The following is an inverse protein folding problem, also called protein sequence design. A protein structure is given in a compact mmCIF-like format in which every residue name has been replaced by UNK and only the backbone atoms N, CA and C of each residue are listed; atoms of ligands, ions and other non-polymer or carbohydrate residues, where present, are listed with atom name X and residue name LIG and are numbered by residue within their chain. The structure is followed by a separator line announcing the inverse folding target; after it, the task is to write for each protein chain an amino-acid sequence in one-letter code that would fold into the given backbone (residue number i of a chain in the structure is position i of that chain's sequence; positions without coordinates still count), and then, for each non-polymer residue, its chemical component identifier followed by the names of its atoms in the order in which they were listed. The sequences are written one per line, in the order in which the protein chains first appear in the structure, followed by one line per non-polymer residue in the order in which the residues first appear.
data_IF_972983512687
#
_entry.id   IF_972983512687
#
_cell.length_a   1.000
_cell.length_b   1.000
_cell.length_c   1.000
_cell.angle_alpha   90.00
_cell.angle_beta   90.00
_cell.angle_gamma   90.00
#
_symmetry.space_group_name_H-M   'P 1'
#
loop_
_entity.id
_entity.type
_entity.pdbx_description
1 polymer ?
2 polymer ?
3 non-polymer ?
4 non-polymer ?
5 water ?
#
# COMPACT_ATOMS: atom_id res chain seq x y z
N UNK A 1 14.57 5.97 18.75
CA UNK A 1 13.20 6.18 19.31
C UNK A 1 12.94 5.32 20.52
N UNK A 2 11.65 5.16 20.86
CA UNK A 2 11.27 4.43 22.06
C UNK A 2 11.59 2.95 21.98
N UNK A 3 11.89 2.45 20.78
CA UNK A 3 12.20 1.04 20.62
C UNK A 3 13.69 0.80 20.54
N UNK A 4 14.49 1.86 20.68
CA UNK A 4 15.92 1.76 20.51
C UNK A 4 16.61 0.82 21.48
N UNK A 5 16.03 0.57 22.65
CA UNK A 5 16.64 -0.35 23.61
C UNK A 5 16.18 -1.81 23.47
N UNK A 6 15.24 -2.12 22.57
CA UNK A 6 14.80 -3.49 22.38
C UNK A 6 15.51 -4.17 21.22
N UNK A 7 15.86 -5.44 21.44
CA UNK A 7 16.52 -6.22 20.40
C UNK A 7 15.68 -6.29 19.13
N UNK A 8 16.36 -6.29 17.99
CA UNK A 8 15.67 -6.45 16.72
C UNK A 8 14.79 -7.69 16.71
N UNK A 9 15.32 -8.83 17.18
CA UNK A 9 14.55 -10.07 17.13
C UNK A 9 13.34 -9.98 18.04
N UNK A 10 13.48 -9.32 19.20
CA UNK A 10 12.34 -9.14 20.09
C UNK A 10 11.27 -8.25 19.48
N UNK A 11 11.67 -7.20 18.76
CA UNK A 11 10.69 -6.32 18.10
C UNK A 11 9.91 -7.10 17.06
N UNK A 12 10.60 -7.96 16.31
CA UNK A 12 9.93 -8.75 15.28
C UNK A 12 8.98 -9.76 15.92
N UNK A 13 9.41 -10.45 16.97
CA UNK A 13 8.54 -11.37 17.72
C UNK A 13 7.29 -10.65 18.22
N UNK A 14 7.47 -9.46 18.80
CA UNK A 14 6.33 -8.73 19.35
C UNK A 14 5.42 -8.17 18.26
N UNK A 15 5.96 -7.80 17.10
CA UNK A 15 5.09 -7.44 15.99
C UNK A 15 4.18 -8.60 15.59
N UNK A 16 4.73 -9.82 15.58
CA UNK A 16 3.92 -11.00 15.27
C UNK A 16 2.87 -11.23 16.33
N UNK A 17 3.21 -11.02 17.60
CA UNK A 17 2.23 -11.13 18.67
C UNK A 17 1.14 -10.06 18.54
N UNK A 18 1.54 -8.82 18.25
CA UNK A 18 0.58 -7.74 18.11
C UNK A 18 -0.37 -8.00 16.96
N UNK A 19 0.13 -8.56 15.86
CA UNK A 19 -0.76 -8.99 14.77
C UNK A 19 -1.81 -9.98 15.29
N UNK A 20 -1.38 -11.00 16.04
CA UNK A 20 -2.34 -11.99 16.54
C UNK A 20 -3.37 -11.36 17.46
N UNK A 21 -2.97 -10.33 18.20
CA UNK A 21 -3.85 -9.61 19.11
C UNK A 21 -4.63 -8.48 18.43
N UNK A 22 -4.46 -8.30 17.13
CA UNK A 22 -5.10 -7.21 16.40
C UNK A 22 -4.74 -5.84 17.00
N UNK A 23 -3.50 -5.70 17.44
CA UNK A 23 -2.94 -4.47 18.02
C UNK A 23 -2.02 -3.82 16.99
N UNK A 24 -2.65 -3.24 15.97
CA UNK A 24 -1.88 -2.83 14.78
C UNK A 24 -1.08 -1.57 15.02
N UNK A 25 -1.51 -0.65 15.89
CA UNK A 25 -0.65 0.48 16.21
C UNK A 25 0.62 0.00 16.90
N UNK A 26 0.48 -0.91 17.87
CA UNK A 26 1.66 -1.55 18.46
C UNK A 26 2.52 -2.25 17.40
N UNK A 27 1.88 -3.00 16.50
CA UNK A 27 2.59 -3.74 15.46
C UNK A 27 3.44 -2.80 14.64
N UNK A 28 2.84 -1.68 14.23
CA UNK A 28 3.55 -0.67 13.44
C UNK A 28 4.72 -0.07 14.22
N UNK A 29 4.53 0.25 15.49
CA UNK A 29 5.64 0.81 16.27
C UNK A 29 6.78 -0.18 16.43
N UNK A 30 6.46 -1.48 16.58
CA UNK A 30 7.50 -2.51 16.70
C UNK A 30 8.27 -2.62 15.39
N UNK A 31 7.56 -2.60 14.26
CA UNK A 31 8.25 -2.71 12.98
C UNK A 31 9.01 -1.43 12.62
N UNK A 32 8.51 -0.27 12.98
CA UNK A 32 9.31 0.95 12.86
C UNK A 32 10.62 0.80 13.63
N UNK A 33 10.52 0.31 14.85
CA UNK A 33 11.70 0.04 15.65
C UNK A 33 12.65 -0.92 14.98
N UNK A 34 12.11 -1.97 14.34
CA UNK A 34 12.96 -2.94 13.65
C UNK A 34 13.66 -2.30 12.47
N UNK A 35 12.91 -1.56 11.64
CA UNK A 35 13.53 -0.85 10.52
C UNK A 35 14.67 0.04 10.98
N UNK A 36 14.46 0.79 12.07
CA UNK A 36 15.43 1.77 12.55
C UNK A 36 16.69 1.12 13.11
N UNK A 37 16.71 -0.21 13.26
CA UNK A 37 17.96 -0.89 13.56
C UNK A 37 18.96 -0.79 12.41
N UNK A 38 18.48 -0.48 11.20
CA UNK A 38 19.37 -0.18 10.08
C UNK A 38 19.73 -1.36 9.20
N UNK A 39 19.33 -2.57 9.58
CA UNK A 39 19.51 -3.76 8.76
C UNK A 39 18.40 -3.87 7.73
N UNK A 40 18.70 -4.51 6.60
CA UNK A 40 17.65 -4.78 5.61
C UNK A 40 16.60 -5.75 6.19
N UNK A 41 15.39 -5.70 5.63
CA UNK A 41 14.31 -6.56 6.06
C UNK A 41 14.18 -7.78 5.17
N UNK A 42 13.86 -8.92 5.78
CA UNK A 42 13.50 -10.13 5.05
C UNK A 42 12.11 -9.99 4.41
N UNK A 43 11.76 -10.95 3.53
CA UNK A 43 10.42 -10.94 2.93
C UNK A 43 9.33 -10.95 4.01
N UNK A 44 9.46 -11.85 4.99
CA UNK A 44 8.46 -11.93 6.05
C UNK A 44 8.40 -10.61 6.82
N UNK A 45 9.57 -10.02 7.13
CA UNK A 45 9.62 -8.76 7.87
C UNK A 45 9.02 -7.60 7.07
N UNK A 46 9.29 -7.55 5.75
CA UNK A 46 8.65 -6.56 4.90
C UNK A 46 7.15 -6.67 4.96
N UNK A 47 6.63 -7.91 4.91
CA UNK A 47 5.18 -8.09 4.98
C UNK A 47 4.63 -7.64 6.33
N UNK A 48 5.35 -7.92 7.43
CA UNK A 48 4.90 -7.44 8.74
C UNK A 48 4.79 -5.92 8.76
N UNK A 49 5.79 -5.25 8.19
CA UNK A 49 5.81 -3.79 8.14
C UNK A 49 4.59 -3.28 7.38
N UNK A 50 4.37 -3.85 6.19
CA UNK A 50 3.28 -3.41 5.35
C UNK A 50 1.90 -3.67 5.99
N UNK A 51 1.69 -4.88 6.52
CA UNK A 51 0.40 -5.21 7.12
C UNK A 51 0.08 -4.27 8.28
N UNK A 52 1.08 -3.98 9.10
CA UNK A 52 0.90 -3.11 10.27
C UNK A 52 0.43 -1.73 9.84
N UNK A 53 1.18 -1.09 8.95
CA UNK A 53 0.81 0.28 8.61
C UNK A 53 -0.45 0.32 7.75
N UNK A 54 -0.73 -0.74 6.97
CA UNK A 54 -1.95 -0.76 6.16
C UNK A 54 -3.18 -0.79 7.06
N UNK A 55 -3.11 -1.56 8.14
CA UNK A 55 -4.21 -1.59 9.09
C UNK A 55 -4.36 -0.26 9.79
N UNK A 56 -3.26 0.36 10.23
CA UNK A 56 -3.34 1.66 10.90
C UNK A 56 -3.94 2.71 9.96
N UNK A 57 -3.34 2.90 8.78
CA UNK A 57 -3.84 3.94 7.89
C UNK A 57 -5.23 3.60 7.38
N UNK A 58 -5.56 2.30 7.34
CA UNK A 58 -6.88 1.90 6.86
C UNK A 58 -7.98 2.40 7.77
N UNK A 59 -7.79 2.24 9.08
CA UNK A 59 -8.71 2.82 10.05
C UNK A 59 -8.84 4.33 9.94
N UNK A 60 -7.71 5.03 9.71
CA UNK A 60 -7.74 6.48 9.59
C UNK A 60 -8.47 6.91 8.32
N UNK A 61 -8.23 6.20 7.21
CA UNK A 61 -8.89 6.53 5.95
C UNK A 61 -10.40 6.37 6.08
N UNK A 62 -10.84 5.27 6.68
CA UNK A 62 -12.27 5.01 6.86
C UNK A 62 -12.91 6.08 7.73
N UNK A 63 -12.23 6.46 8.83
CA UNK A 63 -12.69 7.56 9.69
C UNK A 63 -12.78 8.86 8.93
N UNK A 64 -11.73 9.16 8.14
CA UNK A 64 -11.71 10.42 7.41
C UNK A 64 -12.89 10.50 6.44
N UNK A 65 -13.22 9.38 5.78
CA UNK A 65 -14.30 9.41 4.79
C UNK A 65 -15.65 9.63 5.45
N UNK A 66 -15.84 9.02 6.63
CA UNK A 66 -17.07 9.25 7.40
C UNK A 66 -17.21 10.73 7.69
N UNK A 67 -16.15 11.33 8.23
CA UNK A 67 -16.16 12.74 8.64
C UNK A 67 -16.27 13.68 7.45
N UNK A 68 -15.55 13.37 6.36
CA UNK A 68 -15.64 14.19 5.15
C UNK A 68 -17.06 14.21 4.60
N UNK A 69 -17.73 13.07 4.60
CA UNK A 69 -19.10 13.01 4.11
C UNK A 69 -20.04 13.82 4.99
N UNK A 70 -19.91 13.68 6.31
CA UNK A 70 -20.69 14.51 7.22
C UNK A 70 -20.41 15.98 6.94
N UNK A 71 -19.12 16.33 6.79
CA UNK A 71 -18.73 17.71 6.56
C UNK A 71 -19.37 18.24 5.29
N UNK A 72 -19.28 17.49 4.20
CA UNK A 72 -19.82 17.96 2.93
C UNK A 72 -21.32 18.17 3.03
N UNK A 73 -22.03 17.24 3.67
CA UNK A 73 -23.47 17.43 3.88
C UNK A 73 -23.75 18.64 4.77
N UNK A 74 -22.88 18.90 5.75
CA UNK A 74 -23.13 20.01 6.66
C UNK A 74 -22.91 21.36 5.99
N UNK A 75 -22.16 21.40 4.89
CA UNK A 75 -21.94 22.65 4.16
C UNK A 75 -22.98 22.79 3.07
N UNK A 83 -21.30 25.34 12.82
CA UNK A 83 -20.21 25.30 13.79
C UNK A 83 -18.96 24.70 13.18
N UNK A 84 -17.80 24.96 13.80
CA UNK A 84 -16.53 24.48 13.24
C UNK A 84 -16.17 23.06 13.62
N UNK A 85 -16.98 22.36 14.42
CA UNK A 85 -16.54 21.11 15.03
C UNK A 85 -16.29 20.01 14.00
N UNK A 86 -17.19 19.84 13.02
CA UNK A 86 -17.02 18.77 12.04
C UNK A 86 -15.72 18.98 11.27
N UNK A 87 -15.48 20.21 10.79
CA UNK A 87 -14.24 20.53 10.10
C UNK A 87 -13.03 20.32 11.00
N UNK A 88 -13.10 20.79 12.25
CA UNK A 88 -11.97 20.62 13.16
C UNK A 88 -11.60 19.16 13.34
N UNK A 89 -12.61 18.32 13.57
CA UNK A 89 -12.32 16.93 13.89
C UNK A 89 -11.88 16.16 12.62
N UNK A 90 -12.47 16.49 11.47
CA UNK A 90 -11.96 15.93 10.22
C UNK A 90 -10.48 16.28 10.02
N UNK A 91 -10.12 17.55 10.31
CA UNK A 91 -8.73 18.01 10.19
C UNK A 91 -7.81 17.28 11.18
N UNK A 92 -8.30 17.02 12.39
CA UNK A 92 -7.53 16.27 13.37
C UNK A 92 -7.16 14.88 12.85
N UNK A 93 -8.17 14.15 12.35
CA UNK A 93 -7.97 12.82 11.78
C UNK A 93 -7.09 12.90 10.54
N UNK A 94 -7.35 13.87 9.67
CA UNK A 94 -6.53 14.05 8.47
C UNK A 94 -5.07 14.27 8.82
N UNK A 95 -4.80 15.11 9.81
CA UNK A 95 -3.43 15.39 10.25
C UNK A 95 -2.76 14.12 10.78
N UNK A 96 -3.50 13.31 11.54
CA UNK A 96 -2.89 12.08 12.05
C UNK A 96 -2.61 11.10 10.92
N UNK A 97 -3.50 11.03 9.94
CA UNK A 97 -3.30 10.17 8.76
C UNK A 97 -2.05 10.59 7.98
N UNK A 98 -1.91 11.91 7.75
CA UNK A 98 -0.74 12.44 7.07
C UNK A 98 0.53 12.15 7.86
N UNK A 99 0.44 12.20 9.19
CA UNK A 99 1.60 11.88 9.98
C UNK A 99 2.04 10.43 9.83
N UNK A 100 1.10 9.50 9.78
CA UNK A 100 1.41 8.08 9.56
C UNK A 100 2.02 7.87 8.17
N UNK A 101 1.42 8.48 7.15
CA UNK A 101 2.01 8.42 5.82
C UNK A 101 3.43 8.97 5.80
N UNK A 102 3.64 10.15 6.41
CA UNK A 102 4.97 10.76 6.50
C UNK A 102 5.97 9.84 7.21
N UNK A 103 5.51 9.16 8.25
CA UNK A 103 6.37 8.20 8.97
C UNK A 103 6.81 7.07 8.05
N UNK A 104 5.86 6.48 7.31
CA UNK A 104 6.18 5.35 6.42
C UNK A 104 7.11 5.80 5.31
N UNK A 105 6.78 6.94 4.68
CA UNK A 105 7.63 7.48 3.63
C UNK A 105 9.05 7.78 4.14
N UNK A 106 9.16 8.24 5.40
CA UNK A 106 10.48 8.48 5.98
C UNK A 106 11.28 7.21 6.16
N UNK A 107 10.62 6.12 6.56
CA UNK A 107 11.31 4.84 6.65
C UNK A 107 11.80 4.39 5.29
N UNK A 108 10.95 4.53 4.28
CA UNK A 108 11.30 4.09 2.94
C UNK A 108 12.48 4.89 2.42
N UNK A 109 12.50 6.18 2.71
CA UNK A 109 13.58 7.05 2.25
C UNK A 109 14.81 6.99 3.15
N UNK A 110 14.68 6.50 4.37
CA UNK A 110 15.81 6.45 5.33
C UNK A 110 15.82 5.10 6.07
N UNK A 111 16.29 4.02 5.43
CA UNK A 111 16.96 4.02 4.13
C UNK A 111 16.61 2.74 3.37
N UNK A 112 15.35 2.28 3.50
CA UNK A 112 14.93 0.99 2.96
C UNK A 112 15.11 0.93 1.45
N UNK A 113 14.66 1.96 0.73
CA UNK A 113 14.68 1.87 -0.72
C UNK A 113 16.13 1.87 -1.22
N UNK A 114 16.96 2.78 -0.70
CA UNK A 114 18.31 2.89 -1.24
C UNK A 114 19.14 1.63 -0.97
N UNK A 115 18.88 0.91 0.12
CA UNK A 115 19.64 -0.31 0.35
C UNK A 115 19.02 -1.55 -0.29
N UNK A 116 17.86 -1.44 -0.96
CA UNK A 116 17.17 -2.57 -1.59
C UNK A 116 17.70 -2.80 -3.00
N UNK A 117 18.49 -3.84 -3.18
CA UNK A 117 19.03 -4.19 -4.49
C UNK A 117 18.27 -5.27 -5.25
N UNK A 118 17.67 -6.21 -4.53
CA UNK A 118 16.92 -7.27 -5.18
C UNK A 118 15.59 -6.74 -5.67
N UNK A 119 15.14 -7.27 -6.82
CA UNK A 119 13.89 -6.79 -7.39
C UNK A 119 12.71 -6.97 -6.44
N UNK A 120 12.67 -8.09 -5.71
CA UNK A 120 11.55 -8.38 -4.83
C UNK A 120 11.44 -7.33 -3.72
N UNK A 121 12.59 -6.94 -3.16
CA UNK A 121 12.59 -5.91 -2.12
C UNK A 121 12.38 -4.51 -2.70
N UNK A 122 13.07 -4.18 -3.78
CA UNK A 122 12.95 -2.82 -4.31
C UNK A 122 11.54 -2.50 -4.83
N UNK A 123 10.90 -3.46 -5.53
CA UNK A 123 9.54 -3.26 -6.03
C UNK A 123 8.56 -3.17 -4.86
N UNK A 124 8.79 -3.98 -3.82
CA UNK A 124 7.91 -3.96 -2.66
C UNK A 124 7.88 -2.56 -2.05
N UNK A 125 9.06 -1.98 -1.85
CA UNK A 125 9.18 -0.68 -1.18
C UNK A 125 8.69 0.45 -2.07
N UNK A 126 8.94 0.35 -3.37
CA UNK A 126 8.48 1.41 -4.27
C UNK A 126 6.96 1.36 -4.40
N UNK A 127 6.36 0.17 -4.40
CA UNK A 127 4.91 0.03 -4.30
C UNK A 127 4.38 0.73 -3.06
N UNK A 128 5.01 0.47 -1.90
CA UNK A 128 4.60 1.13 -0.67
C UNK A 128 4.72 2.65 -0.79
N UNK A 129 5.81 3.14 -1.38
CA UNK A 129 5.96 4.57 -1.57
C UNK A 129 4.79 5.13 -2.38
N UNK A 130 4.44 4.45 -3.49
CA UNK A 130 3.26 4.84 -4.26
C UNK A 130 1.98 4.85 -3.45
N UNK A 131 1.78 3.80 -2.65
CA UNK A 131 0.56 3.67 -1.86
C UNK A 131 0.44 4.82 -0.87
N UNK A 132 1.52 5.14 -0.15
CA UNK A 132 1.39 6.14 0.92
C UNK A 132 1.34 7.56 0.37
N UNK A 133 1.94 7.82 -0.81
CA UNK A 133 1.64 9.07 -1.49
C UNK A 133 0.18 9.09 -1.99
N UNK A 134 -0.34 7.93 -2.44
CA UNK A 134 -1.74 7.86 -2.84
C UNK A 134 -2.67 8.18 -1.66
N UNK A 135 -2.37 7.65 -0.47
CA UNK A 135 -3.22 7.98 0.68
C UNK A 135 -3.14 9.47 1.01
N UNK A 136 -1.95 10.08 0.90
CA UNK A 136 -1.87 11.54 1.02
C UNK A 136 -2.71 12.22 -0.05
N UNK A 137 -2.68 11.71 -1.29
CA UNK A 137 -3.45 12.33 -2.36
C UNK A 137 -4.95 12.31 -2.09
N UNK A 138 -5.46 11.27 -1.41
CA UNK A 138 -6.89 11.15 -1.17
C UNK A 138 -7.42 12.30 -0.32
N UNK A 139 -6.57 12.91 0.51
CA UNK A 139 -6.96 14.00 1.41
C UNK A 139 -6.38 15.34 1.01
N UNK A 140 -5.58 15.38 -0.06
CA UNK A 140 -4.95 16.61 -0.50
C UNK A 140 -5.91 17.51 -1.27
N UNK A 141 -5.72 18.81 -1.12
CA UNK A 141 -6.58 19.83 -1.72
C UNK A 141 -5.74 20.96 -2.32
N UNK A 144 -0.71 21.57 -4.05
CA UNK A 144 0.25 20.54 -3.70
C UNK A 144 -0.31 19.14 -3.93
N UNK A 145 -1.63 19.04 -4.15
CA UNK A 145 -2.20 17.75 -4.56
C UNK A 145 -1.51 17.24 -5.81
N UNK A 146 -1.27 18.13 -6.79
CA UNK A 146 -0.64 17.71 -8.04
C UNK A 146 0.74 17.10 -7.81
N UNK A 147 1.55 17.76 -6.98
CA UNK A 147 2.89 17.25 -6.71
C UNK A 147 2.82 15.91 -5.97
N UNK A 148 1.86 15.77 -5.06
CA UNK A 148 1.70 14.51 -4.33
C UNK A 148 1.32 13.39 -5.31
N UNK A 149 0.34 13.65 -6.18
CA UNK A 149 -0.08 12.70 -7.20
C UNK A 149 1.09 12.29 -8.07
N UNK A 150 1.91 13.27 -8.52
CA UNK A 150 3.02 12.89 -9.37
C UNK A 150 4.07 12.08 -8.61
N UNK A 151 4.20 12.27 -7.28
CA UNK A 151 5.14 11.45 -6.52
C UNK A 151 4.63 10.00 -6.43
N UNK A 152 3.32 9.80 -6.25
CA UNK A 152 2.76 8.45 -6.29
C UNK A 152 3.00 7.81 -7.66
N UNK A 153 2.62 8.52 -8.72
CA UNK A 153 2.80 8.03 -10.09
C UNK A 153 4.23 7.58 -10.33
N UNK A 154 5.19 8.46 -9.96
CA UNK A 154 6.60 8.18 -10.20
C UNK A 154 7.05 6.90 -9.50
N UNK A 155 6.67 6.74 -8.23
CA UNK A 155 7.05 5.54 -7.49
C UNK A 155 6.45 4.29 -8.12
N UNK A 156 5.15 4.35 -8.42
CA UNK A 156 4.47 3.21 -9.04
C UNK A 156 5.14 2.87 -10.37
N UNK A 157 5.53 3.89 -11.14
CA UNK A 157 6.03 3.68 -12.49
C UNK A 157 7.41 3.03 -12.45
N UNK A 158 8.27 3.47 -11.52
CA UNK A 158 9.58 2.83 -11.35
C UNK A 158 9.43 1.40 -10.87
N UNK A 159 8.49 1.16 -9.96
CA UNK A 159 8.20 -0.20 -9.53
C UNK A 159 7.72 -1.07 -10.69
N UNK A 160 6.81 -0.54 -11.54
CA UNK A 160 6.31 -1.30 -12.68
C UNK A 160 7.45 -1.66 -13.63
N UNK A 161 8.30 -0.68 -13.96
CA UNK A 161 9.39 -0.92 -14.90
C UNK A 161 10.29 -2.04 -14.40
N UNK A 162 10.66 -2.01 -13.12
CA UNK A 162 11.52 -3.06 -12.57
C UNK A 162 10.78 -4.40 -12.56
N UNK A 163 9.50 -4.39 -12.15
CA UNK A 163 8.75 -5.63 -12.07
C UNK A 163 8.60 -6.29 -13.44
N UNK A 164 8.36 -5.49 -14.47
CA UNK A 164 8.25 -6.05 -15.81
C UNK A 164 9.56 -6.64 -16.30
N UNK A 165 10.70 -6.06 -15.90
CA UNK A 165 11.99 -6.60 -16.32
C UNK A 165 12.37 -7.86 -15.55
N UNK A 166 12.04 -7.93 -14.26
CA UNK A 166 12.74 -8.81 -13.33
C UNK A 166 11.86 -9.89 -12.72
N UNK A 167 10.55 -9.81 -12.86
CA UNK A 167 9.62 -10.70 -12.19
C UNK A 167 8.66 -11.32 -13.19
N UNK A 168 8.22 -12.56 -12.97
CA UNK A 168 7.21 -13.14 -13.85
C UNK A 168 5.89 -12.41 -13.67
N UNK A 169 5.02 -12.48 -14.69
CA UNK A 169 3.72 -11.78 -14.60
C UNK A 169 2.77 -12.31 -13.54
N UNK A 170 2.99 -13.50 -12.98
CA UNK A 170 2.18 -14.03 -11.88
C UNK A 170 2.74 -13.69 -10.50
N UNK A 171 3.92 -13.09 -10.43
CA UNK A 171 4.52 -12.76 -9.15
C UNK A 171 3.54 -11.92 -8.32
N UNK A 172 3.19 -12.36 -7.10
CA UNK A 172 2.18 -11.62 -6.33
C UNK A 172 2.52 -10.17 -6.03
N UNK A 173 3.79 -9.82 -5.86
CA UNK A 173 4.15 -8.42 -5.63
C UNK A 173 3.89 -7.60 -6.88
N UNK A 174 4.29 -8.13 -8.04
CA UNK A 174 3.99 -7.47 -9.31
C UNK A 174 2.49 -7.30 -9.51
N UNK A 175 1.71 -8.34 -9.18
CA UNK A 175 0.26 -8.31 -9.34
C UNK A 175 -0.38 -7.29 -8.40
N UNK A 176 0.04 -7.27 -7.13
CA UNK A 176 -0.48 -6.28 -6.20
C UNK A 176 -0.08 -4.87 -6.55
N UNK A 177 1.12 -4.70 -7.09
CA UNK A 177 1.53 -3.40 -7.60
C UNK A 177 0.61 -2.95 -8.72
N UNK A 178 0.36 -3.81 -9.71
CA UNK A 178 -0.48 -3.41 -10.84
C UNK A 178 -1.89 -3.12 -10.38
N UNK A 179 -2.40 -3.93 -9.46
CA UNK A 179 -3.74 -3.70 -8.92
C UNK A 179 -3.84 -2.28 -8.34
N UNK A 180 -2.90 -1.92 -7.48
CA UNK A 180 -2.93 -0.62 -6.80
C UNK A 180 -2.63 0.54 -7.75
N UNK A 181 -1.71 0.35 -8.70
CA UNK A 181 -1.46 1.39 -9.70
C UNK A 181 -2.72 1.63 -10.53
N UNK A 182 -3.47 0.55 -10.84
CA UNK A 182 -4.69 0.68 -11.61
C UNK A 182 -5.74 1.48 -10.85
N UNK A 183 -5.84 1.23 -9.54
CA UNK A 183 -6.76 2.02 -8.72
C UNK A 183 -6.30 3.49 -8.64
N UNK A 184 -4.98 3.72 -8.52
CA UNK A 184 -4.46 5.08 -8.62
C UNK A 184 -4.96 5.75 -9.89
N UNK A 185 -4.79 5.08 -11.03
CA UNK A 185 -5.23 5.68 -12.29
C UNK A 185 -6.71 6.02 -12.25
N UNK A 186 -7.52 5.11 -11.72
CA UNK A 186 -8.98 5.25 -11.84
C UNK A 186 -9.48 6.41 -11.02
N UNK A 187 -9.08 6.48 -9.76
CA UNK A 187 -9.70 7.44 -8.85
C UNK A 187 -8.80 8.54 -8.33
N UNK A 188 -7.48 8.46 -8.49
CA UNK A 188 -6.60 9.59 -8.15
C UNK A 188 -6.29 10.42 -9.38
N UNK A 189 -5.84 9.76 -10.46
CA UNK A 189 -5.40 10.44 -11.67
C UNK A 189 -6.54 10.73 -12.64
N UNK A 190 -7.75 10.32 -12.29
CA UNK A 190 -8.92 10.50 -13.17
C UNK A 190 -8.63 9.97 -14.58
N UNK A 191 -8.00 8.79 -14.64
CA UNK A 191 -7.72 8.10 -15.90
C UNK A 191 -8.35 6.72 -15.91
N UNK A 192 -9.68 6.64 -15.95
CA UNK A 192 -10.31 5.32 -15.87
C UNK A 192 -9.97 4.41 -17.04
N UNK A 193 -9.68 4.94 -18.23
CA UNK A 193 -9.31 4.03 -19.33
C UNK A 193 -7.95 3.41 -19.07
N UNK A 194 -6.99 4.19 -18.56
CA UNK A 194 -5.69 3.64 -18.20
C UNK A 194 -5.84 2.55 -17.12
N UNK A 195 -6.67 2.79 -16.11
CA UNK A 195 -6.97 1.81 -15.07
C UNK A 195 -7.47 0.49 -15.65
N UNK A 196 -8.49 0.56 -16.52
CA UNK A 196 -9.09 -0.65 -17.07
C UNK A 196 -8.09 -1.39 -17.94
N UNK A 197 -7.35 -0.64 -18.75
CA UNK A 197 -6.33 -1.21 -19.61
C UNK A 197 -5.27 -1.94 -18.79
N UNK A 198 -4.77 -1.29 -17.74
CA UNK A 198 -3.74 -1.93 -16.96
C UNK A 198 -4.26 -3.19 -16.30
N UNK A 199 -5.48 -3.13 -15.75
CA UNK A 199 -6.03 -4.30 -15.04
C UNK A 199 -6.24 -5.47 -16.00
N UNK A 200 -6.75 -5.18 -17.20
CA UNK A 200 -6.97 -6.22 -18.21
C UNK A 200 -5.65 -6.87 -18.63
N UNK A 201 -4.68 -6.05 -19.05
CA UNK A 201 -3.41 -6.59 -19.53
C UNK A 201 -2.72 -7.39 -18.42
N UNK A 202 -2.80 -6.88 -17.18
CA UNK A 202 -2.18 -7.58 -16.05
C UNK A 202 -2.85 -8.93 -15.82
N UNK A 203 -4.18 -8.94 -15.86
CA UNK A 203 -4.91 -10.19 -15.65
C UNK A 203 -4.57 -11.20 -16.73
N UNK A 204 -4.55 -10.75 -17.98
CA UNK A 204 -4.36 -11.66 -19.11
C UNK A 204 -2.93 -12.21 -19.15
N UNK A 205 -1.92 -11.37 -18.89
CA UNK A 205 -0.56 -11.88 -18.87
C UNK A 205 -0.33 -12.83 -17.70
N UNK A 206 -1.00 -12.60 -16.57
CA UNK A 206 -0.87 -13.55 -15.48
C UNK A 206 -1.57 -14.87 -15.82
N UNK A 207 -2.77 -14.79 -16.39
CA UNK A 207 -3.51 -15.99 -16.83
C UNK A 207 -2.64 -16.91 -17.64
N UNK A 208 -1.91 -16.36 -18.61
CA UNK A 208 -1.09 -17.12 -19.53
C UNK A 208 0.17 -17.70 -18.91
N UNK A 209 0.51 -17.29 -17.68
CA UNK A 209 1.69 -17.79 -16.97
C UNK A 209 1.34 -18.71 -15.82
N UNK A 210 0.04 -18.87 -15.51
CA UNK A 210 -0.35 -19.73 -14.39
C UNK A 210 0.12 -21.17 -14.58
N UNK A 211 0.23 -21.63 -15.84
CA UNK A 211 0.60 -23.01 -16.10
C UNK A 211 1.99 -23.36 -15.59
N UNK A 212 2.81 -22.36 -15.28
CA UNK A 212 4.17 -22.59 -14.80
C UNK A 212 4.23 -22.82 -13.29
N UNK A 213 3.12 -22.64 -12.58
CA UNK A 213 3.10 -22.53 -11.12
C UNK A 213 2.71 -23.83 -10.43
N UNK A 214 3.28 -24.01 -9.23
CA UNK A 214 2.84 -24.99 -8.25
C UNK A 214 1.44 -24.67 -7.76
N UNK A 215 0.85 -25.64 -7.06
CA UNK A 215 -0.47 -25.44 -6.49
C UNK A 215 -0.48 -24.24 -5.54
N UNK A 216 0.54 -24.12 -4.69
CA UNK A 216 0.54 -23.04 -3.71
C UNK A 216 0.76 -21.68 -4.38
N UNK A 217 1.68 -21.59 -5.33
CA UNK A 217 1.90 -20.32 -6.01
C UNK A 217 0.67 -19.92 -6.84
N UNK A 218 0.02 -20.92 -7.44
CA UNK A 218 -1.21 -20.67 -8.22
C UNK A 218 -2.28 -20.04 -7.33
N UNK A 219 -2.42 -20.54 -6.09
CA UNK A 219 -3.39 -19.95 -5.18
C UNK A 219 -3.01 -18.51 -4.82
N UNK A 220 -1.72 -18.23 -4.55
CA UNK A 220 -1.27 -16.86 -4.28
C UNK A 220 -1.62 -15.91 -5.42
N UNK A 221 -1.29 -16.29 -6.66
CA UNK A 221 -1.50 -15.41 -7.80
C UNK A 221 -2.99 -15.25 -8.14
N UNK A 222 -3.77 -16.33 -8.11
CA UNK A 222 -5.17 -16.20 -8.50
C UNK A 222 -5.95 -15.36 -7.50
N UNK A 223 -5.52 -15.32 -6.24
CA UNK A 223 -6.24 -14.50 -5.27
C UNK A 223 -6.16 -13.02 -5.64
N UNK A 224 -5.00 -12.56 -6.10
CA UNK A 224 -4.88 -11.16 -6.49
C UNK A 224 -5.48 -10.94 -7.87
N UNK A 225 -5.39 -11.93 -8.76
CA UNK A 225 -6.10 -11.80 -10.03
C UNK A 225 -7.59 -11.57 -9.78
N UNK A 226 -8.15 -12.22 -8.75
CA UNK A 226 -9.58 -12.03 -8.47
C UNK A 226 -9.90 -10.59 -8.08
N UNK A 227 -8.98 -9.92 -7.37
CA UNK A 227 -9.17 -8.50 -7.06
C UNK A 227 -9.17 -7.64 -8.33
N UNK A 228 -8.26 -7.91 -9.26
CA UNK A 228 -8.31 -7.24 -10.56
C UNK A 228 -9.67 -7.45 -11.23
N UNK A 229 -10.16 -8.70 -11.23
CA UNK A 229 -11.47 -9.00 -11.81
C UNK A 229 -12.57 -8.23 -11.12
N UNK A 230 -12.55 -8.20 -9.79
CA UNK A 230 -13.57 -7.48 -9.04
C UNK A 230 -13.63 -6.03 -9.51
N UNK A 231 -12.47 -5.37 -9.62
CA UNK A 231 -12.46 -3.98 -10.03
C UNK A 231 -12.98 -3.83 -11.46
N UNK A 232 -12.53 -4.70 -12.37
CA UNK A 232 -12.99 -4.62 -13.74
C UNK A 232 -14.51 -4.75 -13.80
N UNK A 233 -15.07 -5.62 -12.97
CA UNK A 233 -16.53 -5.79 -12.92
C UNK A 233 -17.21 -4.48 -12.51
N UNK A 234 -16.62 -3.76 -11.55
CA UNK A 234 -17.16 -2.47 -11.15
C UNK A 234 -16.97 -1.40 -12.22
N UNK A 235 -15.90 -1.49 -13.01
CA UNK A 235 -15.48 -0.41 -13.89
C UNK A 235 -16.05 -0.50 -15.30
N UNK A 236 -16.62 -1.64 -15.68
CA UNK A 236 -17.05 -1.86 -17.07
C UNK A 236 -18.48 -2.39 -17.13
N UNK B 1 -18.49 7.04 -0.80
CA UNK B 1 -17.22 6.55 -1.32
C UNK B 1 -17.27 5.04 -1.58
N UNK B 2 -17.52 4.64 -2.81
CA UNK B 2 -17.26 3.25 -3.20
C UNK B 2 -15.75 3.05 -3.27
N UNK B 3 -15.23 2.10 -2.50
CA UNK B 3 -13.80 1.78 -2.49
C UNK B 3 -13.55 0.57 -3.38
N UNK B 4 -12.60 0.71 -4.31
CA UNK B 4 -12.19 -0.40 -5.15
C UNK B 4 -11.15 -1.25 -4.43
N UNK B 5 -10.95 -2.46 -4.95
CA UNK B 5 -10.02 -3.41 -4.36
C UNK B 5 -8.58 -2.98 -4.51
N UNK B 6 -7.84 -2.94 -3.40
CA UNK B 6 -6.39 -2.75 -3.47
C UNK B 6 -5.73 -3.85 -2.62
N UNK B 7 -4.42 -3.97 -2.77
CA UNK B 7 -3.65 -5.08 -2.21
C UNK B 7 -3.67 -5.08 -0.68
N UNK B 8 -3.67 -6.28 -0.09
CA UNK B 8 -3.45 -6.43 1.33
C UNK B 8 -4.71 -6.24 2.15
N UNK B 9 -4.55 -6.08 3.47
CA UNK B 9 -5.71 -5.93 4.35
C UNK B 9 -6.69 -4.86 3.87
N UNK B 10 -7.96 -5.25 3.72
CA UNK B 10 -9.06 -4.29 3.51
C UNK B 10 -9.39 -3.72 4.89
N UNK B 11 -8.52 -2.82 5.36
CA UNK B 11 -8.51 -2.31 6.72
C UNK B 11 -9.36 -1.05 6.90
N UNK B 12 -9.84 -0.47 5.80
CA UNK B 12 -10.69 0.71 5.87
C UNK B 12 -12.12 0.33 5.48
X LIG C 1 2.62 -12.10 9.22
X LIG C 1 2.83 -12.38 6.93
X LIG C 1 2.08 -11.84 8.13
X LIG C 1 4.54 -13.61 5.51
X LIG C 1 5.74 -14.41 5.06
X LIG C 1 6.19 -15.58 5.96
X LIG C 1 8.00 -16.02 4.34
X LIG C 1 3.52 -13.06 3.14
X LIG C 1 7.61 -15.00 3.57
X LIG C 1 6.38 -14.15 3.96
X LIG C 1 3.53 -12.99 4.66
X LIG C 1 2.49 -12.26 5.51
X LIG C 1 7.25 -16.32 5.63
X LIG C 1 1.00 -11.22 8.01
X LIG C 1 4.24 -13.30 7.15
X LIG C 1 0.60 -10.93 8.72
X LIG C 1 5.74 -15.75 6.74
X LIG C 1 8.72 -16.55 4.11
X LIG C 1 3.73 -13.97 2.85
X LIG C 1 4.18 -12.45 2.77
X LIG C 1 2.64 -12.82 2.80
X LIG C 1 8.09 -14.81 2.79
X LIG C 1 6.11 -13.44 3.42
X LIG C 1 1.75 -11.80 5.17
X LIG C 1 7.52 -17.02 6.18
X LIG C 1 0.68 -11.07 7.23
X LIG C 1 2.26 -11.84 9.98
X LIG D 1 0.59 -15.26 10.40
X LIG D 1 0.11 -14.91 8.08
X LIG D 1 -0.14 -14.69 9.57
X LIG D 1 1.05 -15.65 5.77
X LIG D 1 1.91 -16.32 4.72
X LIG D 1 2.89 -17.44 5.16
X LIG D 1 3.60 -17.63 2.79
X LIG D 1 -0.82 -14.31 4.29
X LIG D 1 2.78 -16.67 2.42
X LIG D 1 1.88 -15.97 3.47
X LIG D 1 -0.16 -14.77 5.60
X LIG D 1 -0.69 -14.35 6.97
X LIG D 1 3.67 -18.05 4.26
X LIG D 1 -1.09 -13.93 9.93
X LIG D 1 1.36 -15.84 7.42
X LIG D 1 -1.56 -13.56 9.31
X LIG D 1 2.94 -17.70 6.05
X LIG D 1 4.15 -18.06 2.16
X LIG D 1 -0.51 -14.87 3.56
X LIG D 1 -1.78 -14.39 4.37
X LIG D 1 -0.58 -13.39 4.11
X LIG D 1 2.74 -16.42 1.52
X LIG D 1 1.30 -15.29 3.20
X LIG D 1 -1.44 -13.80 7.09
X LIG D 1 4.25 -18.73 4.52
X LIG D 1 -1.25 -13.78 10.76
X LIG D 1 0.46 -15.15 11.28
X LIG E 1 7.78 12.06 4.16
X LIG E 1 6.48 13.50 2.74
X LIG E 1 7.64 12.54 3.00
X LIG E 1 4.35 14.91 3.00
X LIG E 1 3.10 15.52 3.58
X LIG E 1 3.18 16.04 5.04
X LIG E 1 0.82 16.71 4.85
X LIG E 1 4.49 16.17 0.63
X LIG E 1 0.73 16.26 3.60
X LIG E 1 1.98 15.61 2.92
X LIG E 1 5.00 15.18 1.70
X LIG E 1 6.27 14.34 1.55
X LIG E 1 2.12 16.59 5.63
X LIG E 1 8.45 12.32 2.07
X LIG E 1 5.24 13.75 3.88
X LIG E 1 9.10 11.78 2.22
X LIG E 1 3.98 15.97 5.51
X LIG E 1 0.08 17.09 5.25
X LIG E 1 3.54 16.09 0.54
X LIG E 1 4.92 15.97 -0.22
X LIG E 1 4.72 17.08 0.89
X LIG E 1 -0.06 16.32 3.13
X LIG E 1 1.92 15.30 2.05
X LIG E 1 6.83 14.35 0.81
X LIG E 1 2.18 16.90 6.50
X LIG E 1 8.32 12.67 1.30
X LIG E 1 8.43 11.50 4.38
X LIG F 1 -10.83 18.15 17.17
#
# INVERSE_FOLDING_TARGET
GAMGSMERASLIQKAKLAEQAERYEDMAAFMKGAVEKGEELSCEERNLLSVAYKNVVGGQRAAWRVLSSIEQKSNEEGSEEKGPEVREYREKVETELQGVCDTVLGLLDSHLIKEAGDAESRVFYLKMKGDYYRYLAEVATGDDKKRIIDSARSAYQEAMDISKKEMPPTNPIRLGLALNFSVFHYEIANSPEEAISLAKTTFDEAMADLHTLSEDSYKDSTLIMQLLRDNLTLWTADNAGEEGGEAPQEPQS
KLMFKTEGPDSD
L1T N1 C4 C5 C6 C7 C8 C10 C1 C11 C12 C2 C3 C9 N2 S1 H15 H81 H101 H12 H13 H11 H111 H121 H31 H91 H1 H14
L1T N1 C4 C5 C6 C7 C8 C10 C1 C11 C12 C2 C3 C9 N2 S1 H15 H81 H101 H12 H13 H11 H111 H121 H31 H91 H1 H14
L1T N1 C4 C5 C6 C7 C8 C10 C1 C11 C12 C2 C3 C9 N2 S1 H15 H81 H101 H12 H13 H11 H111 H121 H31 H91 H1 H14
CA CA
#
